data_IF_486176290529
#
_entry.id   IF_486176290529
#
_cell.length_a   1.000
_cell.length_b   1.000
_cell.length_c   1.000
_cell.angle_alpha   90.00
_cell.angle_beta   90.00
_cell.angle_gamma   90.00
#
_symmetry.space_group_name_H-M   'P 1'
#
loop_
_entity.id
_entity.type
_entity.pdbx_description
1 polymer ?
#
# COMPACT_ATOMS: atom_id res chain seq x y z
N UNK A 1 15.17 12.65 -69.84
CA UNK A 1 13.94 12.38 -70.29
C UNK A 1 13.21 11.11 -69.92
N UNK A 2 12.02 10.90 -69.49
CA UNK A 2 11.50 9.46 -69.16
C UNK A 2 11.35 8.42 -69.69
N UNK A 3 11.74 7.64 -68.09
CA UNK A 3 11.23 5.91 -68.25
C UNK A 3 10.04 6.03 -67.05
N UNK A 4 9.12 5.03 -67.97
CA UNK A 4 8.05 4.76 -67.28
C UNK A 4 8.06 3.69 -65.94
N UNK A 5 7.33 4.04 -65.06
CA UNK A 5 6.50 3.62 -64.23
C UNK A 5 6.11 2.12 -64.66
N UNK A 6 6.19 1.41 -63.21
CA UNK A 6 5.42 0.01 -62.79
C UNK A 6 5.76 -0.11 -61.21
N UNK A 7 5.47 0.85 -60.06
CA UNK A 7 5.27 0.40 -59.24
C UNK A 7 4.25 -0.68 -58.44
N UNK A 8 4.39 -1.39 -58.75
CA UNK A 8 3.01 -2.72 -58.30
C UNK A 8 3.00 -1.93 -56.68
N UNK A 9 2.03 -1.25 -56.60
CA UNK A 9 1.05 -0.63 -55.35
C UNK A 9 0.20 -1.89 -54.71
N UNK A 10 0.70 -2.15 -53.82
CA UNK A 10 0.43 -3.54 -53.45
C UNK A 10 -1.50 -2.32 -53.04
N UNK A 11 -2.43 -3.32 -53.28
CA UNK A 11 -3.61 -3.22 -52.86
C UNK A 11 -4.03 -2.16 -51.92
N UNK A 12 -4.39 -0.80 -51.87
CA UNK A 12 -5.31 -0.32 -50.80
C UNK A 12 -6.57 -0.95 -50.95
N UNK A 13 -6.72 -2.32 -49.53
CA UNK A 13 -8.13 -2.30 -48.96
C UNK A 13 -8.83 -1.10 -49.30
N UNK A 14 -9.61 -0.84 -49.88
CA UNK A 14 -10.68 0.34 -49.53
C UNK A 14 -11.10 -0.27 -48.24
N UNK A 15 -10.88 0.63 -47.37
CA UNK A 15 -11.62 0.75 -46.22
C UNK A 15 -13.00 1.65 -46.48
N UNK A 16 -13.86 1.32 -46.91
CA UNK A 16 -14.89 1.80 -47.13
C UNK A 16 -15.53 2.68 -46.13
N UNK A 17 -15.80 3.83 -46.16
CA UNK A 17 -16.14 5.12 -44.74
C UNK A 17 -16.76 4.54 -43.58
N UNK A 18 -16.50 3.77 -42.86
CA UNK A 18 -17.12 4.06 -41.54
C UNK A 18 -16.75 5.03 -40.15
N UNK A 19 -16.63 6.31 -41.00
CA UNK A 19 -15.91 7.38 -39.96
C UNK A 19 -17.03 7.42 -39.00
N UNK A 20 -17.02 8.13 -37.60
CA UNK A 20 -17.74 8.29 -36.52
C UNK A 20 -18.17 7.51 -36.24
N UNK A 21 -18.02 6.93 -34.55
CA UNK A 21 -18.16 7.29 -33.25
C UNK A 21 -17.63 6.69 -32.48
N UNK A 22 -16.26 5.31 -32.28
CA UNK A 22 -15.90 4.92 -31.65
C UNK A 22 -14.37 5.28 -31.17
N UNK A 23 -14.08 6.67 -31.77
CA UNK A 23 -12.58 6.98 -31.10
C UNK A 23 -12.25 7.95 -30.45
N UNK A 24 -13.17 8.57 -29.54
CA UNK A 24 -13.02 9.61 -29.23
C UNK A 24 -13.47 8.69 -27.51
N UNK A 25 -12.69 7.68 -27.18
CA UNK A 25 -12.80 7.72 -26.00
C UNK A 25 -11.52 6.56 -25.09
N UNK A 26 -11.15 7.04 -23.67
CA UNK A 26 -10.36 6.41 -23.23
C UNK A 26 -10.38 5.37 -22.42
N UNK A 27 -9.60 4.16 -22.41
CA UNK A 27 -9.82 2.81 -21.85
C UNK A 27 -9.61 3.07 -19.98
N UNK A 28 -9.95 2.86 -19.21
CA UNK A 28 -9.87 2.64 -17.83
C UNK A 28 -10.55 1.16 -17.15
N UNK A 29 -9.63 0.69 -16.20
CA UNK A 29 -10.48 -0.57 -15.48
C UNK A 29 -10.96 0.28 -14.43
N UNK A 30 -12.08 -0.42 -14.51
CA UNK A 30 -13.09 -0.14 -13.75
C UNK A 30 -13.11 -1.21 -12.28
N UNK A 31 -12.29 -1.14 -11.38
CA UNK A 31 -12.89 -1.73 -10.00
C UNK A 31 -14.35 -1.90 -9.30
N UNK A 32 -14.53 -2.76 -9.09
CA UNK A 32 -16.01 -2.77 -7.72
C UNK A 32 -15.61 -4.24 -7.14
N UNK A 33 -16.69 -3.86 -6.10
CA UNK A 33 -17.05 -5.28 -4.96
C UNK A 33 -18.22 -5.09 -5.19
N UNK A 34 -18.53 -6.41 -5.04
CA UNK A 34 -20.34 -7.11 -5.28
C UNK A 34 -20.36 -7.33 -3.54
N UNK A 35 -19.51 -8.01 -2.62
CA UNK A 35 -19.33 -8.00 -1.19
C UNK A 35 -17.77 -8.04 -1.02
N UNK A 36 -17.44 -8.81 0.40
CA UNK A 36 -15.98 -8.46 0.93
C UNK A 36 -15.40 -9.82 0.18
N UNK A 37 -15.93 -10.81 -0.21
CA UNK A 37 -14.87 -11.74 -0.68
C UNK A 37 -15.04 -11.83 -2.44
N UNK A 38 -16.20 -10.98 -3.25
CA UNK A 38 -15.85 -10.86 -4.96
C UNK A 38 -16.06 -9.92 -5.60
N UNK A 39 -14.47 -9.59 -5.58
CA UNK A 39 -13.62 -8.46 -6.63
C UNK A 39 -14.06 -8.30 -7.94
N UNK A 40 -14.64 -7.73 -8.14
CA UNK A 40 -14.56 -7.37 -10.07
C UNK A 40 -14.17 -6.79 -10.21
N UNK A 41 -13.37 -6.71 -12.06
CA UNK A 41 -13.05 -5.56 -13.00
C UNK A 41 -12.97 -5.72 -14.20
N UNK A 42 -13.13 -4.40 -14.73
CA UNK A 42 -13.82 -4.33 -16.23
C UNK A 42 -13.03 -2.99 -16.74
N UNK A 43 -13.13 -3.79 -18.31
CA UNK A 43 -12.51 -2.91 -19.12
C UNK A 43 -13.22 -1.99 -19.48
N UNK A 44 -13.66 -0.73 -19.03
CA UNK A 44 -14.86 0.33 -19.92
C UNK A 44 -13.87 1.75 -20.77
N UNK A 45 -14.80 1.93 -21.67
CA UNK A 45 -14.33 3.04 -22.30
C UNK A 45 -15.19 4.44 -22.46
N UNK A 46 -14.83 5.54 -21.97
CA UNK A 46 -15.22 6.72 -21.50
C UNK A 46 -14.76 7.79 -22.73
N UNK A 47 -15.68 8.95 -22.69
CA UNK A 47 -15.28 9.94 -23.46
C UNK A 47 -13.87 10.71 -22.58
N UNK A 48 -14.39 10.54 -21.63
CA UNK A 48 -13.57 11.51 -20.49
C UNK A 48 -13.42 10.90 -19.31
N UNK A 49 -13.02 11.83 -18.05
CA UNK A 49 -12.29 10.91 -16.72
C UNK A 49 -13.90 10.64 -16.28
N UNK A 50 -14.45 9.73 -16.15
CA UNK A 50 -15.65 9.25 -15.76
C UNK A 50 -15.86 9.54 -14.30
N UNK A 51 -17.04 10.30 -13.96
CA UNK A 51 -17.57 10.30 -12.65
C UNK A 51 -18.36 9.17 -12.07
N UNK A 52 -18.43 9.07 -10.73
CA UNK A 52 -19.33 8.11 -9.90
C UNK A 52 -20.45 7.91 -10.69
N UNK A 53 -21.10 8.72 -10.98
CA UNK A 53 -22.56 8.57 -11.27
C UNK A 53 -22.40 7.65 -12.94
N UNK A 54 -21.52 8.19 -13.74
CA UNK A 54 -21.50 7.66 -15.19
C UNK A 54 -20.76 6.10 -14.67
N UNK A 55 -19.92 5.78 -13.93
CA UNK A 55 -19.43 4.54 -13.72
C UNK A 55 -21.17 3.51 -13.46
N UNK A 56 -21.66 3.98 -12.23
CA UNK A 56 -22.76 2.92 -11.75
C UNK A 56 -23.25 3.12 -12.96
N UNK A 57 -23.67 4.32 -14.05
CA UNK A 57 -24.68 4.49 -14.72
C UNK A 57 -24.04 2.86 -15.94
N UNK A 58 -22.52 2.98 -16.26
CA UNK A 58 -22.63 2.14 -16.75
C UNK A 58 -22.28 0.10 -16.40
N UNK A 59 -21.87 0.52 -15.19
CA UNK A 59 -22.40 -0.80 -14.73
C UNK A 59 -23.65 -1.50 -14.62
N UNK A 60 -24.60 -0.94 -14.60
CA UNK A 60 -25.38 -1.27 -14.42
C UNK A 60 -26.19 -1.54 -15.95
N UNK A 61 -25.75 -1.46 -16.96
CA UNK A 61 -25.68 -2.31 -18.62
C UNK A 61 -25.70 -3.52 -18.18
N UNK A 62 -24.91 -3.89 -17.44
CA UNK A 62 -23.74 -5.11 -17.37
C UNK A 62 -24.58 -6.13 -16.54
N UNK A 63 -26.08 -5.08 -16.12
CA UNK A 63 -26.88 -6.14 -14.92
C UNK A 63 -26.01 -6.20 -13.64
N UNK A 64 -25.34 -5.32 -13.20
CA UNK A 64 -24.77 -5.27 -11.75
C UNK A 64 -25.48 -4.18 -11.03
N UNK A 65 -26.23 -4.55 -10.32
CA UNK A 65 -27.14 -3.57 -9.07
C UNK A 65 -26.05 -2.55 -8.37
N UNK A 66 -26.45 -1.15 -8.73
CA UNK A 66 -25.21 -0.36 -8.08
C UNK A 66 -25.48 -0.20 -6.49
N UNK A 67 -26.80 -0.91 -5.76
CA UNK A 67 -26.60 -1.21 -4.37
C UNK A 67 -25.89 -2.12 -3.92
N UNK A 68 -25.74 -3.04 -5.01
CA UNK A 68 -25.06 -4.00 -4.52
C UNK A 68 -23.19 -4.08 -5.19
N UNK A 69 -22.95 -2.97 -5.55
CA UNK A 69 -21.65 -2.31 -5.86
C UNK A 69 -20.57 -1.80 -4.69
N UNK A 70 -20.25 -1.59 -4.26
CA UNK A 70 -19.33 -1.19 -3.02
C UNK A 70 -17.91 -1.15 -3.79
N UNK A 71 -17.63 0.44 -3.65
CA UNK A 71 -15.63 0.82 -3.76
C UNK A 71 -15.39 0.72 -5.41
N UNK A 72 -16.48 1.31 -5.94
CA UNK A 72 -16.14 1.34 -7.51
C UNK A 72 -15.10 2.31 -7.94
N UNK A 73 -14.36 1.66 -8.33
CA UNK A 73 -13.12 2.70 -9.33
C UNK A 73 -12.57 2.79 -10.16
N UNK A 74 -12.58 3.88 -10.78
CA UNK A 74 -11.88 3.81 -12.01
C UNK A 74 -10.54 4.54 -12.60
N UNK A 75 -9.42 3.32 -13.08
CA UNK A 75 -8.10 3.38 -13.21
C UNK A 75 -7.83 4.05 -14.59
N UNK A 76 -7.15 4.36 -15.32
CA UNK A 76 -6.74 4.53 -16.54
C UNK A 76 -5.95 3.08 -17.04
N UNK A 77 -6.20 2.74 -18.09
CA UNK A 77 -5.52 1.28 -18.65
C UNK A 77 -3.80 1.57 -18.73
N UNK A 78 -3.81 2.95 -19.30
CA UNK A 78 -2.47 3.36 -19.39
C UNK A 78 -1.16 2.86 -17.75
N UNK A 79 -2.16 3.88 -17.00
CA UNK A 79 -1.55 4.48 -15.71
C UNK A 79 -1.38 2.91 -14.90
N UNK A 80 -2.20 2.03 -15.49
CA UNK A 80 -1.86 0.47 -14.57
C UNK A 80 -0.76 -0.26 -14.99
N UNK A 81 -0.63 0.02 -16.20
CA UNK A 81 0.93 -0.49 -17.26
C UNK A 81 2.30 -0.09 -16.55
N UNK A 82 1.71 1.51 -16.44
CA UNK A 82 2.98 1.84 -16.02
C UNK A 82 3.39 1.62 -14.35
N UNK A 83 2.53 1.25 -13.93
CA UNK A 83 2.32 1.12 -12.44
C UNK A 83 3.24 -0.56 -12.09
N UNK A 84 2.75 -1.40 -12.90
CA UNK A 84 3.18 -2.67 -13.10
C UNK A 84 4.85 -2.73 -13.27
N UNK A 85 5.20 -2.03 -14.02
CA UNK A 85 6.23 -1.72 -14.97
C UNK A 85 7.37 -1.05 -13.67
N UNK A 86 6.61 -0.26 -13.41
CA UNK A 86 7.38 0.05 -11.85
C UNK A 86 7.49 -0.94 -10.81
N UNK A 87 6.55 -0.83 -10.44
CA UNK A 87 6.82 -2.26 -9.33
C UNK A 87 7.57 -3.69 -9.70
N UNK A 88 7.92 -3.81 -11.40
CA UNK A 88 9.08 -5.09 -11.56
C UNK A 88 10.17 -4.31 -10.87
N UNK A 89 10.69 -2.94 -11.61
CA UNK A 89 11.61 -2.20 -11.99
C UNK A 89 12.02 -2.37 -10.36
N UNK A 90 11.00 -1.88 -9.07
CA UNK A 90 11.43 -1.68 -7.30
C UNK A 90 11.95 -3.34 -7.25
N UNK A 91 11.16 -4.39 -7.57
CA UNK A 91 11.44 -5.49 -7.31
C UNK A 91 13.06 -5.86 -7.60
N UNK A 92 13.20 -5.27 -8.83
CA UNK A 92 14.71 -5.76 -9.31
C UNK A 92 15.67 -4.75 -8.70
N UNK A 93 15.68 -3.82 -8.70
CA UNK A 93 16.18 -2.72 -7.46
C UNK A 93 16.62 -3.28 -6.34
N UNK A 94 15.70 -4.19 -5.57
CA UNK A 94 15.83 -4.52 -4.51
C UNK A 94 16.53 -6.31 -4.66
N UNK A 95 16.68 -6.88 -5.61
CA UNK A 95 17.54 -7.68 -5.32
C UNK A 95 18.80 -7.31 -5.94
N UNK A 96 19.01 -6.81 -6.57
CA UNK A 96 19.85 -6.13 -7.13
C UNK A 96 20.94 -5.34 -5.86
N UNK A 97 20.44 -4.60 -4.84
CA UNK A 97 20.19 -4.10 -3.68
C UNK A 97 20.77 -4.97 -2.79
N UNK A 98 20.47 -6.39 -2.45
CA UNK A 98 20.66 -7.75 -1.67
C UNK A 98 21.34 -8.53 -1.98
N UNK A 99 22.43 -8.36 -3.41
CA UNK A 99 23.04 -9.21 -3.83
C UNK A 99 24.30 -8.20 -3.76
N UNK A 100 24.31 -6.84 -3.70
CA UNK A 100 25.54 -6.11 -3.19
C UNK A 100 26.19 -6.58 -1.67
N UNK A 101 24.72 -6.53 -0.80
CA UNK A 101 25.05 -6.43 0.32
C UNK A 101 25.45 -7.71 1.23
N UNK A 102 25.63 -9.04 0.15
CA UNK A 102 26.10 -9.87 0.72
C UNK A 102 27.23 -10.13 0.15
N UNK A 103 27.98 -9.17 -0.84
CA UNK A 103 29.53 -9.57 -1.45
C UNK A 103 30.54 -8.37 -0.32
N UNK A 104 29.72 -7.29 -0.04
CA UNK A 104 30.07 -6.95 1.39
C UNK A 104 30.83 -7.11 2.33
N UNK A 105 29.60 -8.68 2.94
CA UNK A 105 29.46 -8.71 3.73
C UNK A 105 30.48 -10.28 4.49
N UNK A 106 30.54 -10.81 3.02
CA UNK A 106 31.67 -11.73 2.25
C UNK A 106 33.49 -11.44 2.82
N UNK A 107 33.38 -10.46 2.34
CA UNK A 107 34.90 -9.39 2.15
C UNK A 107 35.52 -8.72 4.21
N UNK A 108 34.77 -8.75 4.78
CA UNK A 108 35.22 -8.81 6.43
C UNK A 108 35.03 -9.76 7.56
N UNK A 109 35.31 -11.15 6.82
CA UNK A 109 35.37 -12.19 8.02
C UNK A 109 37.06 -12.20 8.37
N UNK A 110 37.92 -11.84 7.65
CA UNK A 110 39.38 -12.48 7.58
C UNK A 110 40.39 -11.14 7.85
N UNK A 111 40.59 -10.97 9.23
CA UNK A 111 41.63 -10.02 9.82
C UNK A 111 41.40 -9.72 11.07
N UNK A 112 42.83 -9.78 11.61
CA UNK A 112 43.10 -8.57 13.16
C UNK A 112 42.40 -9.22 14.22
N UNK A 113 42.54 -9.90 15.41
CA UNK A 113 42.89 -9.43 16.53
C UNK A 113 43.70 -8.48 16.38
N UNK A 114 43.17 -6.84 17.33
CA UNK A 114 43.91 -6.53 18.65
C UNK A 114 43.16 -5.77 19.39
N UNK A 115 43.20 -6.62 20.74
CA UNK A 115 43.27 -6.00 21.57
C UNK A 115 43.59 -4.58 22.16
N UNK A 116 42.55 -3.75 22.34
CA UNK A 116 43.22 -2.73 22.91
C UNK A 116 42.34 -1.64 23.96
N UNK A 117 42.53 -1.66 24.97
CA UNK A 117 41.89 -0.86 26.28
C UNK A 117 41.01 0.02 25.93
N UNK A 118 40.13 0.61 25.71
CA UNK A 118 39.46 1.32 26.48
C UNK A 118 38.27 1.20 27.46
N UNK A 119 38.67 2.09 28.36
CA UNK A 119 37.68 1.84 29.40
C UNK A 119 36.09 2.78 29.14
N UNK A 120 35.14 2.47 29.22
CA UNK A 120 33.90 3.34 29.55
C UNK A 120 34.01 4.76 30.14
N UNK A 121 34.05 5.61 29.98
CA UNK A 121 33.94 6.71 31.43
C UNK A 121 32.51 6.64 31.95
N UNK A 122 32.41 5.84 33.27
CA UNK A 122 31.37 5.65 33.94
C UNK A 122 30.99 7.22 34.09
N UNK A 123 29.52 7.18 33.32
CA UNK A 123 28.53 8.11 33.44
C UNK A 123 28.27 8.14 35.33
N UNK A 124 28.74 8.89 35.80
CA UNK A 124 28.00 9.69 37.31
C UNK A 124 26.30 9.05 37.15
N UNK A 125 25.64 8.24 37.84
CA UNK A 125 24.33 8.05 37.60
C UNK A 125 23.85 9.04 38.47
N UNK A 126 23.49 10.55 38.23
CA UNK A 126 22.51 11.40 39.08
C UNK A 126 21.40 10.73 39.06
N UNK A 127 21.25 9.68 39.96
CA UNK A 127 19.51 9.45 40.21
C UNK A 127 18.93 10.79 41.04
N UNK A 128 17.91 11.41 39.71
CA UNK A 128 17.02 12.57 40.89
C UNK A 128 16.02 12.79 40.06
N UNK A 129 16.03 12.32 39.10
CA UNK A 129 14.89 12.89 37.82
C UNK A 129 14.35 12.43 36.65
N UNK A 130 14.94 11.19 36.26
CA UNK A 130 14.76 10.59 35.51
C UNK A 130 13.65 9.24 35.31
N UNK A 131 13.34 9.14 36.89
CA UNK A 131 12.02 8.23 37.59
C UNK A 131 10.78 9.32 36.87
N UNK A 132 10.47 10.11 37.80
CA UNK A 132 9.40 10.93 37.23
C UNK A 132 9.50 11.04 35.93
N UNK A 133 10.12 11.46 34.97
CA UNK A 133 10.03 11.82 33.96
C UNK A 133 9.66 10.44 32.64
N UNK A 134 9.97 9.51 33.26
CA UNK A 134 9.46 7.90 32.60
C UNK A 134 8.31 8.14 32.71
N UNK A 135 7.70 8.30 33.76
CA UNK A 135 6.78 7.90 34.60
C UNK A 135 5.45 8.80 33.49
N UNK A 136 5.61 10.50 33.35
CA UNK A 136 5.49 10.97 32.86
C UNK A 136 4.77 10.69 31.51
N UNK A 137 6.07 10.27 30.98
CA UNK A 137 6.27 9.86 29.00
C UNK A 137 5.15 8.77 28.97
N UNK A 138 5.54 7.62 30.04
CA UNK A 138 4.62 6.37 30.06
C UNK A 138 2.71 6.99 29.80
N UNK A 139 2.48 7.88 31.13
CA UNK A 139 1.32 8.31 31.29
C UNK A 139 0.55 9.31 29.49
N UNK A 140 1.67 10.33 29.51
CA UNK A 140 1.34 10.42 28.32
C UNK A 140 0.95 9.92 27.06
N UNK A 141 1.93 8.91 27.01
CA UNK A 141 1.66 7.65 25.97
C UNK A 141 0.51 6.71 25.85
N UNK A 142 0.09 6.48 27.29
CA UNK A 142 -1.29 5.91 27.41
C UNK A 142 -2.32 7.22 27.05
N UNK A 143 -2.55 8.27 27.50
CA UNK A 143 -3.11 9.02 27.10
C UNK A 143 -3.49 8.98 25.32
N UNK A 144 -2.33 9.54 24.92
CA UNK A 144 -2.85 9.42 23.36
C UNK A 144 -3.18 8.17 22.90
N UNK A 145 -2.80 6.64 23.03
CA UNK A 145 -3.12 5.45 22.66
C UNK A 145 -4.53 5.44 23.21
N UNK A 146 -5.19 5.67 24.31
CA UNK A 146 -6.97 6.08 24.66
C UNK A 146 -7.54 7.06 23.92
N UNK A 147 -6.56 7.59 23.35
CA UNK A 147 -7.45 8.94 22.36
C UNK A 147 -7.46 8.23 21.00
N UNK A 148 -7.01 7.39 20.26
CA UNK A 148 -6.29 7.12 19.19
C UNK A 148 -7.38 5.19 19.31
N UNK A 149 -9.24 6.02 18.59
CA UNK A 149 -10.20 5.71 19.09
C UNK A 149 -10.35 4.85 17.74
N UNK A 150 -9.67 5.56 16.65
CA UNK A 150 -9.84 5.21 14.95
C UNK A 150 -9.17 3.66 14.88
N UNK A 151 -7.39 3.44 15.48
CA UNK A 151 -7.15 2.52 14.98
C UNK A 151 -7.26 1.74 15.90
N UNK A 152 -7.56 1.71 17.56
CA UNK A 152 -8.41 0.61 18.10
C UNK A 152 -9.70 0.64 17.54
N UNK A 153 -10.40 0.73 16.86
CA UNK A 153 -11.94 0.49 16.19
C UNK A 153 -11.35 -0.59 14.95
N UNK A 154 -10.36 -0.10 13.99
CA UNK A 154 -9.66 -0.90 13.45
C UNK A 154 -9.14 -2.31 13.39
N UNK A 155 -8.33 -2.43 14.65
CA UNK A 155 -8.07 -3.75 15.57
C UNK A 155 -9.27 -4.54 15.94
N UNK A 156 -10.92 -3.97 16.15
CA UNK A 156 -11.67 -4.95 16.29
C UNK A 156 -12.21 -5.46 15.64
N UNK A 157 -12.42 -4.73 14.35
CA UNK A 157 -12.87 -5.30 13.17
C UNK A 157 -11.96 -6.29 12.38
N UNK A 158 -10.43 -6.26 12.88
CA UNK A 158 -9.46 -7.35 12.36
C UNK A 158 -9.64 -8.71 12.92
N UNK A 159 -9.89 -8.24 14.78
CA UNK A 159 -10.10 -9.26 15.54
C UNK A 159 -11.51 -10.11 15.22
N UNK A 160 -12.32 -9.86 14.67
CA UNK A 160 -13.88 -10.38 14.03
C UNK A 160 -13.17 -11.65 12.90
N UNK A 161 -12.37 -11.32 12.50
CA UNK A 161 -11.59 -12.17 10.74
C UNK A 161 -11.29 -13.29 11.08
N UNK A 162 -10.47 -13.13 12.81
CA UNK A 162 -9.85 -14.38 13.00
C UNK A 162 -10.29 -15.58 13.47
N UNK A 163 -9.47 -16.13 13.29
CA UNK A 163 -9.92 -17.59 13.31
C UNK A 163 -9.03 -18.43 15.04
N UNK A 164 -9.89 -18.49 15.90
CA UNK A 164 -9.59 -18.81 17.11
C UNK A 164 -8.35 -19.62 17.57
N UNK A 165 -7.22 -18.94 17.78
CA UNK A 165 -5.76 -19.68 17.76
C UNK A 165 -4.95 -19.17 18.92
N UNK A 166 -4.06 -19.69 19.00
CA UNK A 166 -3.26 -19.63 20.30
C UNK A 166 -2.34 -18.07 20.39
N UNK A 167 -2.71 -17.84 21.72
CA UNK A 167 -1.81 -16.15 21.48
C UNK A 167 -0.81 -15.81 20.90
N UNK A 168 0.11 -16.15 21.14
CA UNK A 168 1.22 -16.32 19.60
C UNK A 168 1.37 -16.25 18.92
N UNK A 169 -0.06 -17.31 17.74
CA UNK A 169 0.11 -17.09 16.34
C UNK A 169 -1.47 -15.78 16.69
N UNK A 170 -2.14 -15.34 17.54
CA UNK A 170 -2.80 -14.80 18.35
C UNK A 170 -2.11 -12.72 17.69
N UNK A 171 -1.15 -12.72 18.24
CA UNK A 171 -0.18 -12.19 18.18
C UNK A 171 0.37 -11.75 16.72
N UNK A 172 0.91 -12.63 16.37
CA UNK A 172 1.80 -12.21 15.17
C UNK A 172 0.61 -12.27 13.69
N UNK A 173 -0.03 -12.52 14.09
CA UNK A 173 -1.66 -11.95 12.89
C UNK A 173 -2.07 -10.74 13.23
N UNK A 174 -2.06 -9.97 14.70
CA UNK A 174 -2.47 -8.63 14.62
C UNK A 174 -1.21 -7.68 13.98
N UNK A 175 -0.15 -8.20 14.91
CA UNK A 175 1.10 -7.28 14.33
C UNK A 175 1.19 -7.23 12.19
N UNK A 176 1.18 -9.04 11.80
CA UNK A 176 1.04 -8.44 10.28
C UNK A 176 -0.43 -7.53 9.79
N UNK A 177 -1.27 -7.73 10.22
CA UNK A 177 -2.41 -6.78 9.98
C UNK A 177 -2.52 -5.31 10.56
N UNK A 178 -1.68 -4.97 11.30
CA UNK A 178 -1.09 -3.72 11.59
C UNK A 178 -0.13 -2.96 11.06
N UNK A 179 1.06 -4.05 10.26
CA UNK A 179 1.45 -3.93 9.24
C UNK A 179 1.21 -3.23 7.55
N UNK A 180 0.10 -3.81 7.33
CA UNK A 180 -0.33 -3.98 6.28
C UNK A 180 -1.30 -2.58 6.25
N UNK A 181 -2.24 -2.25 7.15
CA UNK A 181 -2.62 -1.21 7.27
C UNK A 181 -1.58 0.06 7.33
N UNK A 182 -0.99 -0.38 8.16
CA UNK A 182 0.20 0.73 7.81
C UNK A 182 0.53 1.14 6.50
N UNK A 183 1.33 0.43 5.75
CA UNK A 183 1.63 0.56 4.85
C UNK A 183 0.48 1.16 3.88
N UNK A 184 -0.94 0.80 3.83
CA UNK A 184 -1.76 0.89 3.38
C UNK A 184 -1.84 2.62 3.77
N UNK A 185 -2.08 2.78 5.04
CA UNK A 185 -2.11 4.64 5.28
C UNK A 185 -1.15 5.67 4.27
N UNK A 186 0.08 4.91 4.46
CA UNK A 186 0.98 5.66 4.16
C UNK A 186 1.08 5.86 2.44
N UNK A 187 0.73 4.40 1.97
CA UNK A 187 0.36 4.75 0.33
C UNK A 187 -0.74 5.58 -0.02
N UNK A 188 -2.39 5.76 0.85
CA UNK A 188 -2.93 7.24 0.26
C UNK A 188 -2.36 8.36 1.04
N UNK A 189 -1.47 8.42 1.77
CA UNK A 189 -1.56 10.02 2.60
C UNK A 189 0.20 10.27 2.12
N UNK A 190 0.82 9.58 1.94
CA UNK A 190 2.26 10.07 1.16
C UNK A 190 3.11 9.96 2.20
N UNK A 191 2.75 10.26 3.40
CA UNK A 191 3.23 10.05 4.19
C UNK A 191 3.22 9.55 5.93
N UNK A 192 4.03 9.44 6.74
CA UNK A 192 4.12 8.90 8.45
C UNK A 192 2.89 9.80 8.93
N UNK A 193 2.01 9.22 9.75
CA UNK A 193 1.03 9.77 10.82
C UNK A 193 1.94 10.21 11.73
N UNK A 194 1.51 11.80 12.03
CA UNK A 194 2.01 12.33 13.24
C UNK A 194 1.54 11.70 14.76
N UNK A 195 2.80 11.96 15.54
CA UNK A 195 2.80 11.53 16.93
C UNK A 195 0.58 11.71 17.46
N UNK A 196 0.10 12.72 16.81
CA UNK A 196 -0.94 13.00 17.89
C UNK A 196 -2.38 12.51 16.45
N UNK A 197 -1.90 11.84 15.46
CA UNK A 197 -2.97 10.91 14.56
C UNK A 197 -3.39 9.61 15.20
N UNK A 198 -4.66 9.57 14.88
CA UNK A 198 -5.16 8.31 15.00
C UNK A 198 -4.91 6.96 14.33
N UNK A 199 -4.06 7.31 13.19
CA UNK A 199 -3.84 6.19 12.10
C UNK A 199 -3.13 5.11 12.44
N UNK A 200 -2.86 3.97 12.06
CA UNK A 200 -1.60 3.41 11.74
C UNK A 200 -0.83 3.64 11.15
N UNK A 201 1.09 3.78 11.82
CA UNK A 201 1.80 4.08 11.25
C UNK A 201 3.13 2.82 11.09
N UNK A 202 4.18 3.14 10.45
CA UNK A 202 4.87 2.21 9.98
C UNK A 202 5.85 2.07 11.56
N UNK A 203 5.56 3.49 11.95
CA UNK A 203 6.86 3.70 13.11
C UNK A 203 6.48 2.37 14.31
N UNK A 204 6.59 1.88 15.00
CA UNK A 204 6.78 0.63 15.89
C UNK A 204 5.97 1.12 17.01
N UNK A 205 6.69 2.47 17.50
CA UNK A 205 6.48 3.05 18.92
C UNK A 205 5.04 4.26 18.75
N UNK A 206 4.67 3.75 17.80
CA UNK A 206 3.49 4.98 17.90
C UNK A 206 2.11 4.78 18.37
N UNK A 207 1.31 5.66 19.22
CA UNK A 207 0.52 5.76 20.09
C UNK A 207 -0.69 4.54 19.34
N UNK A 208 -0.67 4.75 18.13
CA UNK A 208 -2.35 4.70 17.20
C UNK A 208 -2.18 2.95 16.94
N UNK A 209 -0.57 2.47 16.72
CA UNK A 209 0.22 0.92 16.72
C UNK A 209 -0.46 0.02 17.88
N UNK A 210 -0.33 1.09 19.06
CA UNK A 210 -0.96 0.24 20.48
C UNK A 210 -1.70 0.08 20.55
N UNK A 211 -2.83 0.97 20.15
CA UNK A 211 -4.30 1.22 20.44
C UNK A 211 -4.80 0.49 19.25
N UNK A 212 -4.46 -0.15 17.83
CA UNK A 212 -4.78 -0.81 16.70
C UNK A 212 -4.59 -2.46 17.52
N UNK A 213 -2.85 -3.14 18.18
CA UNK A 213 -2.82 -3.93 18.62
C UNK A 213 -3.73 -4.35 20.03
N UNK A 214 -3.73 -3.57 20.67
CA UNK A 214 -5.28 -3.75 21.98
C UNK A 214 -6.00 -4.31 21.09
N UNK A 215 -6.62 -3.28 20.32
CA UNK A 215 -7.98 -3.36 19.50
C UNK A 215 -8.43 -4.62 19.13
N UNK A 216 -7.23 -5.30 18.56
CA UNK A 216 -7.13 -6.72 17.75
C UNK A 216 -6.90 -7.70 18.61
N UNK A 217 -6.53 -7.85 19.92
CA UNK A 217 -6.18 -8.94 21.17
C UNK A 217 -7.70 -8.96 21.65
N UNK A 218 -8.23 -7.73 21.84
CA UNK A 218 -9.31 -7.99 23.59
C UNK A 218 -10.68 -7.87 22.06
N UNK A 219 -10.66 -7.50 20.96
CA UNK A 219 -12.02 -7.82 20.30
C UNK A 219 -12.40 -9.58 19.97
#
# INVERSE_FOLDING_TARGET
>A
MSAAQRGIRRQGAESTGMTDSTADGRDYLVSYLLNEYQRGSMVMRFRGDPGQPELFRELFKYGLNPAALKDVAATRVADVKDQGARYAQAQRASEAAQAHDRTLRARHTSSSKSQWSDSPPRTTRKRGVLGPLIFVAILVYGLLVSMASYSFNLGTIEANFRVDSSLGVTLDTCRSALGDRAEFELGIYGENPGLFTDRPSTFPAHPANAAFLLGCLTG
#
